data_IF_871061015206
#
_entry.id   IF_871061015206
#
_cell.length_a   1.000
_cell.length_b   1.000
_cell.length_c   1.000
_cell.angle_alpha   90.00
_cell.angle_beta   90.00
_cell.angle_gamma   90.00
#
_symmetry.space_group_name_H-M   'P 1'
#
loop_
_entity.id
_entity.type
_entity.pdbx_description
1 polymer ?
#
# COMPACT_ATOMS: atom_id res chain seq x y z
N UNK A 1 17.44 -20.61 -13.93
CA UNK A 1 17.33 -20.71 -12.50
C UNK A 1 17.49 -19.27 -12.05
N UNK A 2 16.25 -19.09 -12.27
CA UNK A 2 16.19 -17.04 -11.57
C UNK A 2 15.18 -17.07 -10.92
N UNK A 3 14.37 -18.15 -10.47
CA UNK A 3 13.07 -17.71 -9.88
C UNK A 3 13.17 -18.25 -8.30
N UNK A 4 13.92 -19.47 -7.81
CA UNK A 4 13.76 -19.94 -6.43
C UNK A 4 14.97 -18.48 -5.78
N UNK A 5 15.59 -17.94 -6.13
CA UNK A 5 16.32 -16.96 -5.67
C UNK A 5 16.05 -15.67 -5.02
N UNK A 6 15.10 -15.53 -6.03
CA UNK A 6 13.80 -14.22 -5.62
C UNK A 6 12.80 -14.60 -4.42
N UNK A 7 12.23 -15.94 -4.55
CA UNK A 7 11.50 -16.42 -3.51
C UNK A 7 12.13 -16.42 -1.71
N UNK A 8 13.24 -16.98 -1.65
CA UNK A 8 13.43 -17.10 -0.77
C UNK A 8 14.12 -15.47 0.16
N UNK A 9 14.77 -14.76 -0.64
CA UNK A 9 15.03 -13.09 -0.50
C UNK A 9 13.96 -12.90 -0.19
N UNK A 10 12.80 -12.75 -0.72
CA UNK A 10 11.33 -12.19 -0.28
C UNK A 10 11.10 -12.77 1.16
N UNK A 11 11.11 -14.10 1.28
CA UNK A 11 10.80 -14.73 2.35
C UNK A 11 11.26 -14.02 3.58
N UNK A 12 12.79 -14.20 3.34
CA UNK A 12 13.65 -13.74 4.84
C UNK A 12 13.63 -12.49 5.17
N UNK A 13 13.33 -11.56 3.93
CA UNK A 13 13.07 -9.54 4.30
C UNK A 13 11.11 -10.05 5.05
N UNK A 14 10.35 -10.63 4.77
CA UNK A 14 9.26 -10.73 4.96
C UNK A 14 9.02 -10.76 6.95
N UNK A 15 10.09 -11.84 6.92
CA UNK A 15 10.30 -12.61 8.24
C UNK A 15 11.15 -11.27 9.10
N UNK A 16 11.86 -11.09 8.65
CA UNK A 16 12.59 -9.48 9.12
C UNK A 16 11.60 -8.69 9.67
N UNK A 17 10.40 -8.18 8.66
CA UNK A 17 9.22 -7.00 8.61
C UNK A 17 7.95 -7.32 10.13
N UNK A 18 8.08 -8.62 10.26
CA UNK A 18 7.27 -9.60 11.44
C UNK A 18 8.13 -8.69 12.43
N UNK A 19 9.27 -8.73 12.55
CA UNK A 19 9.73 -9.19 13.82
C UNK A 19 9.97 -7.37 14.36
N UNK A 20 9.89 -6.52 13.22
CA UNK A 20 10.33 -5.21 13.14
C UNK A 20 8.85 -4.81 13.96
N UNK A 21 7.67 -5.03 12.94
CA UNK A 21 6.38 -4.74 13.45
C UNK A 21 6.20 -5.25 14.94
N UNK A 22 6.60 -6.68 15.47
CA UNK A 22 6.40 -7.00 16.92
C UNK A 22 7.64 -6.02 17.87
N UNK A 23 8.32 -5.57 17.28
CA UNK A 23 9.30 -4.40 18.16
C UNK A 23 8.49 -3.60 18.54
N UNK A 24 7.93 -2.69 17.16
CA UNK A 24 6.82 -1.44 17.64
C UNK A 24 6.00 -1.88 18.39
N UNK A 25 4.99 -2.92 18.21
CA UNK A 25 4.16 -3.40 19.41
C UNK A 25 3.47 -3.47 20.31
N UNK A 26 5.25 -3.83 21.48
CA UNK A 26 6.02 -4.15 22.41
C UNK A 26 6.44 -2.67 23.07
N UNK A 27 6.81 -1.94 22.26
CA UNK A 27 7.35 -0.71 22.64
C UNK A 27 6.50 0.44 23.81
N UNK A 28 6.19 0.31 24.75
CA UNK A 28 5.27 1.11 25.08
C UNK A 28 5.83 2.76 25.41
N UNK A 29 4.82 3.49 26.13
CA UNK A 29 5.10 4.91 26.44
C UNK A 29 5.91 5.73 24.78
N UNK A 30 5.30 5.20 23.75
CA UNK A 30 5.86 6.57 22.62
C UNK A 30 5.73 7.59 22.44
N UNK A 31 5.75 8.40 22.11
CA UNK A 31 5.44 9.83 21.97
C UNK A 31 5.12 9.57 20.24
N UNK A 32 4.78 11.13 20.45
CA UNK A 32 3.91 11.65 19.31
C UNK A 32 4.32 11.37 17.80
N UNK A 33 5.74 11.40 17.73
CA UNK A 33 6.70 11.59 16.58
C UNK A 33 7.00 10.01 15.92
N UNK A 34 7.18 9.03 17.19
CA UNK A 34 8.10 7.87 17.31
C UNK A 34 6.36 6.81 16.73
N UNK A 35 4.78 7.68 16.89
CA UNK A 35 4.13 7.15 16.69
C UNK A 35 3.41 7.42 15.29
N UNK A 36 3.90 8.42 14.71
CA UNK A 36 3.96 8.93 13.38
C UNK A 36 5.15 7.85 12.38
N UNK A 37 5.86 8.14 12.92
CA UNK A 37 7.16 6.69 12.71
C UNK A 37 6.63 5.31 12.62
N UNK A 38 6.06 5.52 13.52
CA UNK A 38 5.62 3.87 13.23
C UNK A 38 4.46 3.35 12.36
N UNK A 39 3.33 4.54 12.44
CA UNK A 39 2.74 4.36 10.86
C UNK A 39 3.41 4.50 9.53
N UNK A 40 3.81 5.36 9.27
CA UNK A 40 4.78 4.96 7.98
C UNK A 40 5.26 4.13 7.65
N UNK A 41 6.13 3.34 8.83
CA UNK A 41 6.96 2.13 8.76
C UNK A 41 5.73 1.03 7.77
N UNK A 42 4.54 0.74 9.17
CA UNK A 42 3.53 -0.15 8.63
C UNK A 42 3.05 0.27 7.34
N UNK A 43 2.49 1.13 6.70
CA UNK A 43 2.15 1.75 5.61
C UNK A 43 3.10 0.99 4.59
N UNK A 44 4.52 1.30 4.25
CA UNK A 44 5.47 1.16 3.67
C UNK A 44 5.52 -0.48 4.01
N UNK A 45 5.42 -1.44 4.72
CA UNK A 45 5.73 -2.09 4.99
C UNK A 45 4.22 -3.44 4.00
N UNK A 46 3.29 -2.98 4.49
CA UNK A 46 1.78 -2.73 3.75
C UNK A 46 2.30 -2.78 1.88
N UNK A 47 2.69 -1.75 1.67
CA UNK A 47 2.52 -1.63 0.02
C UNK A 47 3.70 -2.67 -0.33
N UNK A 48 4.90 -2.49 -0.10
CA UNK A 48 5.69 -3.42 -1.01
C UNK A 48 5.26 -4.54 -0.83
N UNK A 49 4.33 -5.17 0.38
CA UNK A 49 3.61 -6.88 0.22
C UNK A 49 2.41 -6.87 -0.80
N UNK A 50 1.88 -5.49 -1.01
CA UNK A 50 1.20 -5.59 -2.12
C UNK A 50 1.90 -5.34 -3.78
N UNK A 51 3.19 -4.54 -3.80
CA UNK A 51 4.02 -4.79 -4.66
C UNK A 51 4.03 -6.30 -5.23
N UNK A 52 4.03 -6.89 -4.30
CA UNK A 52 4.70 -8.17 -4.60
C UNK A 52 3.50 -9.36 -5.19
N UNK A 53 2.31 -9.43 -4.13
CA UNK A 53 1.17 -9.57 -4.66
C UNK A 53 0.96 -9.55 -6.16
N UNK A 54 1.18 -7.76 -6.31
CA UNK A 54 0.66 -7.45 -7.94
C UNK A 54 0.97 -8.20 -8.75
N UNK A 55 2.44 -7.97 -9.05
CA UNK A 55 3.73 -9.34 -9.81
C UNK A 55 3.13 -10.28 -9.94
N UNK A 56 3.09 -11.28 -8.88
CA UNK A 56 2.45 -12.54 -9.04
C UNK A 56 1.18 -12.31 -9.91
N UNK A 57 0.02 -12.11 -9.01
CA UNK A 57 -1.34 -11.92 -10.02
C UNK A 57 -0.82 -11.31 -11.83
N UNK A 58 0.04 -10.17 -12.03
CA UNK A 58 0.17 -10.09 -13.47
C UNK A 58 1.38 -10.89 -14.35
N UNK A 59 1.70 -11.90 -13.56
CA UNK A 59 2.75 -12.96 -14.42
C UNK A 59 1.66 -14.21 -14.59
N UNK A 60 1.18 -14.50 -16.15
CA UNK A 60 0.64 -15.77 -16.10
C UNK A 60 1.49 -16.98 -15.54
N UNK A 61 2.79 -16.81 -15.90
CA UNK A 61 3.54 -18.10 -15.71
C UNK A 61 3.69 -18.75 -14.25
N UNK A 62 3.46 -17.30 -13.40
CA UNK A 62 3.22 -17.61 -11.75
C UNK A 62 2.12 -18.03 -11.69
N UNK A 63 0.79 -17.33 -11.97
CA UNK A 63 -0.63 -17.84 -11.80
C UNK A 63 -1.03 -19.11 -12.48
N UNK A 64 0.04 -19.81 -13.74
CA UNK A 64 -0.59 -20.91 -13.76
C UNK A 64 -0.03 -22.14 -12.74
N UNK A 65 0.61 -21.86 -11.70
CA UNK A 65 0.82 -22.80 -10.80
C UNK A 65 -0.16 -22.79 -9.99
N UNK A 66 -1.00 -22.52 -9.33
CA UNK A 66 -1.96 -22.34 -8.72
C UNK A 66 -3.42 -22.80 -8.84
N UNK A 67 -4.17 -23.69 -8.17
CA UNK A 67 -4.97 -24.51 -8.93
C UNK A 67 -5.92 -23.50 -8.57
N UNK A 68 -7.53 -23.67 -9.22
CA UNK A 68 -8.60 -22.60 -8.87
C UNK A 68 -9.06 -23.03 -7.56
N UNK A 69 -8.97 -24.14 -7.02
CA UNK A 69 -9.12 -23.56 -5.56
C UNK A 69 -8.31 -22.84 -4.50
N UNK A 70 -7.08 -22.75 -4.80
CA UNK A 70 -5.70 -22.00 -4.61
C UNK A 70 -6.77 -20.80 -4.81
N UNK A 71 -6.64 -20.32 -6.08
CA UNK A 71 -7.00 -18.78 -6.96
C UNK A 71 -7.99 -18.57 -5.45
N UNK A 72 -9.28 -19.10 -5.49
CA UNK A 72 -9.91 -18.81 -4.78
C UNK A 72 -10.19 -18.31 -3.21
N UNK A 73 -9.35 -19.25 -2.50
CA UNK A 73 -8.79 -19.31 -1.07
C UNK A 73 -8.15 -17.83 -0.64
N UNK A 74 -7.11 -18.19 -1.67
CA UNK A 74 -6.22 -16.60 -2.00
C UNK A 74 -6.91 -15.03 -1.78
N UNK A 75 -8.10 -15.52 -3.07
CA UNK A 75 -9.04 -14.26 -3.16
C UNK A 75 -10.13 -13.72 -2.07
N UNK A 76 -10.33 -15.05 -1.74
CA UNK A 76 -11.25 -14.89 -0.20
C UNK A 76 -10.55 -14.36 1.01
N UNK A 77 -9.43 -14.76 1.21
CA UNK A 77 -8.49 -14.20 2.09
C UNK A 77 -8.17 -12.81 1.99
N UNK A 78 -7.89 -12.41 0.76
CA UNK A 78 -7.16 -10.63 1.07
C UNK A 78 -8.48 -10.18 0.56
N UNK A 79 -9.36 -10.39 0.18
CA UNK A 79 -10.39 -9.38 0.07
C UNK A 79 -11.40 -9.27 1.65
N UNK A 80 -10.96 -10.64 2.74
CA UNK A 80 -11.40 -10.24 3.92
C UNK A 80 -10.38 -8.74 4.67
N UNK A 81 -9.10 -9.10 4.38
CA UNK A 81 -7.98 -8.22 5.01
C UNK A 81 -8.98 -7.28 4.33
N UNK A 82 -9.02 -6.61 3.57
CA UNK A 82 -9.31 -5.32 2.28
C UNK A 82 -10.58 -4.62 2.49
N UNK A 83 -11.48 -5.08 2.89
CA UNK A 83 -12.54 -5.50 3.90
C UNK A 83 -12.34 -4.36 4.33
N UNK A 84 -11.77 -4.96 5.40
CA UNK A 84 -11.64 -4.20 7.29
C UNK A 84 -10.81 -2.87 6.90
N UNK A 85 -9.64 -3.40 6.39
CA UNK A 85 -8.29 -2.27 5.64
C UNK A 85 -9.18 -0.99 5.15
N UNK A 86 -10.09 -1.10 4.04
CA UNK A 86 -10.88 0.13 3.74
C UNK A 86 -11.61 0.82 4.79
N UNK A 87 -12.49 -0.29 5.43
CA UNK A 87 -13.49 0.24 6.65
C UNK A 87 -12.37 1.20 6.93
N UNK A 88 -11.76 0.93 8.00
CA UNK A 88 -11.04 1.74 8.83
C UNK A 88 -10.47 3.40 8.11
N UNK A 89 -9.89 2.69 7.19
CA UNK A 89 -9.28 4.11 5.92
C UNK A 89 -10.36 5.02 6.24
N UNK A 90 -11.72 5.03 6.16
CA UNK A 90 -12.87 5.48 5.80
C UNK A 90 -12.92 6.20 7.04
N UNK A 91 -12.93 5.76 8.31
CA UNK A 91 -13.42 5.93 9.55
C UNK A 91 -12.03 6.81 10.10
N UNK A 92 -10.97 6.77 9.70
CA UNK A 92 -9.80 7.31 10.16
C UNK A 92 -9.85 8.67 8.83
N UNK A 93 -10.25 8.64 7.61
CA UNK A 93 -10.53 9.70 6.67
C UNK A 93 -11.33 11.06 7.28
N UNK A 94 -12.57 9.91 7.57
CA UNK A 94 -13.96 11.05 8.25
C UNK A 94 -12.83 11.74 9.76
N UNK A 95 -12.58 10.99 10.43
CA UNK A 95 -12.21 11.64 11.83
C UNK A 95 -11.17 12.56 11.01
N UNK A 96 -10.41 12.31 10.23
CA UNK A 96 -9.21 13.68 9.75
C UNK A 96 -10.62 14.80 9.00
N UNK A 97 -11.12 14.57 8.55
CA UNK A 97 -12.31 15.73 8.11
C UNK A 97 -12.84 16.52 9.34
N UNK A 98 -13.30 15.96 10.10
CA UNK A 98 -13.83 16.56 11.35
C UNK A 98 -12.95 17.30 12.04
N UNK A 99 -11.37 16.79 12.45
CA UNK A 99 -10.73 17.62 12.48
C UNK A 99 -10.28 18.58 12.25
N UNK A 100 -10.65 18.95 11.07
CA UNK A 100 -10.30 19.95 9.90
C UNK A 100 -8.88 19.28 8.79
N UNK A 101 -8.78 18.32 8.01
CA UNK A 101 -8.39 17.87 7.32
C UNK A 101 -9.13 18.48 5.75
N UNK A 102 -8.83 19.39 5.05
CA UNK A 102 -9.64 19.54 3.91
C UNK A 102 -9.00 19.00 2.60
N UNK A 103 -10.06 18.66 1.97
CA UNK A 103 -9.35 17.86 0.82
C UNK A 103 -8.44 18.47 -0.26
N UNK A 104 -7.54 18.17 -0.70
CA UNK A 104 -6.95 18.89 -1.44
C UNK A 104 -7.46 19.91 -2.34
N UNK A 105 -7.65 21.21 -2.29
CA UNK A 105 -8.07 22.22 -3.26
C UNK A 105 -7.74 21.38 -4.95
N UNK A 106 -8.73 20.99 -4.95
CA UNK A 106 -8.66 20.61 -6.88
C UNK A 106 -8.12 21.71 -7.55
N UNK A 107 -6.84 22.04 -7.88
CA UNK A 107 -6.49 22.88 -8.90
C UNK A 107 -7.30 22.99 -9.74
N UNK A 108 -8.39 24.50 -9.68
CA UNK A 108 -9.13 24.21 -11.04
C UNK A 108 -8.24 24.22 -11.92
N UNK A 109 -8.23 23.09 -13.02
CA UNK A 109 -7.70 23.51 -14.51
C UNK A 109 -8.23 24.84 -14.90
N UNK A 110 -7.27 25.61 -14.46
CA UNK A 110 -7.73 26.78 -15.34
C UNK A 110 -7.51 26.45 -16.61
N UNK A 111 -8.42 26.57 -17.25
CA UNK A 111 -8.68 26.57 -18.73
C UNK A 111 -7.48 27.53 -19.42
N UNK A 112 -6.63 27.03 -20.43
CA UNK A 112 -5.58 27.75 -20.72
C UNK A 112 -6.09 28.44 -22.19
N UNK A 113 -7.11 28.93 -21.40
CA UNK A 113 -7.78 29.61 -22.81
C UNK A 113 -6.61 30.71 -23.20
N UNK A 114 -6.34 30.67 -24.57
CA UNK A 114 -5.88 31.46 -25.69
C UNK A 114 -4.94 32.38 -25.13
N UNK A 115 -3.82 32.16 -25.62
CA UNK A 115 -2.64 33.06 -25.92
C UNK A 115 -2.40 32.50 -27.45
N UNK A 116 -2.81 32.85 -28.46
CA UNK A 116 -3.14 33.45 -29.72
C UNK A 116 -1.66 33.97 -30.07
N UNK A 117 -0.10 33.97 -30.90
CA UNK A 117 -0.12 35.06 -31.46
C UNK A 117 1.50 35.76 -30.85
N UNK A 118 2.65 35.04 -31.05
CA UNK A 118 3.25 35.64 -31.86
C UNK A 118 4.29 35.30 -32.41
N UNK A 119 4.94 35.20 -33.69
CA UNK A 119 5.60 34.86 -34.69
C UNK A 119 7.24 35.19 -34.18
N UNK A 120 8.22 34.62 -34.83
CA UNK A 120 9.87 34.92 -34.97
C UNK A 120 10.57 35.09 -33.39
N UNK A 121 11.99 34.50 -33.70
CA UNK A 121 12.81 34.00 -34.77
C UNK A 121 13.04 32.57 -34.52
#
# INVERSE_FOLDING_TARGET
>A
MGGTVLSEGWIRVSERILEQLKHFENTEDKDRLELVRSLRFVLNMLHRSLIGWTQWVNNPDIMTIFSQKDLKTMTEKLSEFTRSFVKYDMEMTRLGVKKGLKSPKKVAKKKREERTERFYV
#
